data_IF_466363808629
#
_entry.id   IF_466363808629
#
_cell.length_a   1.000
_cell.length_b   1.000
_cell.length_c   1.000
_cell.angle_alpha   90.00
_cell.angle_beta   90.00
_cell.angle_gamma   90.00
#
_symmetry.space_group_name_H-M   'P 1'
#
loop_
_entity.id
_entity.type
_entity.pdbx_description
1 polymer ?
#
# COMPACT_ATOMS: atom_id res chain seq x y z
N UNK A 1 1.99 16.31 1.98
CA UNK A 1 1.31 16.76 0.76
C UNK A 1 1.64 16.82 -0.66
N UNK A 2 2.39 15.79 -0.84
CA UNK A 2 3.45 16.17 -2.13
C UNK A 2 3.79 14.32 -2.60
N UNK A 3 3.00 13.53 -2.15
CA UNK A 3 2.96 12.29 -1.91
C UNK A 3 2.37 11.97 -3.60
N UNK A 4 2.61 10.97 -3.87
CA UNK A 4 2.05 10.40 -5.44
C UNK A 4 0.89 10.03 -5.24
N UNK A 5 -0.35 10.72 -5.60
CA UNK A 5 -2.02 10.25 -5.39
C UNK A 5 -1.88 8.58 -6.21
N UNK A 6 -1.42 8.91 -7.46
CA UNK A 6 -1.65 7.53 -8.19
C UNK A 6 -0.55 7.99 -9.64
N UNK A 7 -0.31 6.85 -10.39
CA UNK A 7 0.92 6.69 -11.68
C UNK A 7 -0.18 6.60 -13.43
N UNK A 8 0.25 7.50 -14.22
CA UNK A 8 -0.39 7.00 -15.18
C UNK A 8 1.21 6.47 -15.86
N UNK A 9 0.92 5.51 -16.78
CA UNK A 9 2.35 4.25 -17.41
C UNK A 9 2.35 3.76 -18.76
N UNK A 10 2.69 3.94 -19.25
CA UNK A 10 2.46 3.01 -20.52
C UNK A 10 2.82 1.77 -20.79
N UNK A 11 1.77 0.86 -21.62
CA UNK A 11 1.13 -0.20 -21.34
C UNK A 11 2.72 -1.10 -21.36
N UNK A 12 3.25 -0.56 -22.43
CA UNK A 12 4.38 -1.75 -22.50
C UNK A 12 5.49 -1.79 -21.20
N UNK A 13 5.67 -0.79 -20.41
CA UNK A 13 6.87 -0.82 -19.23
C UNK A 13 5.66 -1.26 -17.72
N UNK A 14 4.11 -1.66 -17.70
CA UNK A 14 3.35 -1.88 -16.63
C UNK A 14 3.95 -3.17 -16.19
N UNK A 15 4.25 -4.14 -16.74
CA UNK A 15 4.48 -5.21 -15.58
C UNK A 15 5.97 -5.13 -15.11
N UNK A 16 7.06 -4.26 -15.94
CA UNK A 16 8.18 -4.45 -15.35
C UNK A 16 8.40 -3.75 -13.97
N UNK A 17 7.69 -2.35 -14.17
CA UNK A 17 7.18 -1.53 -12.88
C UNK A 17 6.39 -2.08 -12.05
N UNK A 18 5.11 -2.69 -12.47
CA UNK A 18 4.85 -3.54 -11.01
C UNK A 18 6.11 -4.16 -10.06
N UNK A 19 6.84 -5.18 -11.26
CA UNK A 19 7.75 -6.63 -10.60
C UNK A 19 8.62 -5.34 -9.64
N UNK A 20 9.24 -3.88 -10.08
CA UNK A 20 9.99 -3.42 -9.44
C UNK A 20 9.21 -2.78 -8.25
N UNK A 21 8.31 -2.10 -8.51
CA UNK A 21 7.85 -1.82 -7.04
C UNK A 21 7.07 -2.77 -5.85
N UNK A 22 7.09 -3.81 -6.26
CA UNK A 22 6.48 -4.72 -5.39
C UNK A 22 8.26 -5.17 -4.72
N UNK A 23 8.80 -5.60 -5.50
CA UNK A 23 10.77 -5.67 -4.86
C UNK A 23 11.11 -4.65 -4.23
N UNK A 24 11.53 -3.35 -4.66
CA UNK A 24 11.63 -2.10 -3.79
C UNK A 24 10.66 -2.12 -2.27
N UNK A 25 9.34 -2.37 -2.46
CA UNK A 25 8.45 -2.87 -1.27
C UNK A 25 9.15 -3.48 -0.27
N UNK A 26 9.69 -4.50 -0.83
CA UNK A 26 10.29 -5.16 0.18
C UNK A 26 11.39 -5.02 0.50
N UNK A 27 12.09 -4.39 -0.07
CA UNK A 27 13.27 -4.31 0.36
C UNK A 27 13.45 -2.91 1.26
N UNK A 28 12.23 -2.16 1.41
CA UNK A 28 12.19 -1.36 2.29
C UNK A 28 11.72 -1.22 3.55
N UNK A 29 10.70 -1.99 3.91
CA UNK A 29 10.38 -2.59 4.79
C UNK A 29 9.86 -4.03 4.81
N UNK A 30 10.78 -5.17 3.98
CA UNK A 30 10.76 -6.25 4.31
C UNK A 30 9.67 -7.09 3.94
N UNK A 31 9.55 -8.34 4.86
CA UNK A 31 8.57 -9.79 3.88
C UNK A 31 7.09 -9.31 5.05
N UNK A 32 7.21 -8.61 6.03
CA UNK A 32 5.96 -8.45 7.37
C UNK A 32 5.96 -6.75 7.28
N UNK A 33 5.88 -6.17 6.17
CA UNK A 33 5.43 -4.64 6.23
C UNK A 33 4.84 -4.10 7.60
N UNK A 34 3.99 -4.68 8.44
CA UNK A 34 3.58 -4.88 9.56
C UNK A 34 4.57 -4.12 10.62
N UNK A 35 5.50 -5.17 10.71
CA UNK A 35 6.73 -5.13 11.95
C UNK A 35 7.78 -4.16 11.43
N UNK A 36 8.04 -3.82 10.29
CA UNK A 36 8.78 -2.40 9.53
C UNK A 36 8.41 -1.34 10.94
N UNK A 37 10.04 -0.35 11.43
CA UNK A 37 9.61 0.49 12.35
C UNK A 37 9.78 1.61 11.33
N UNK A 38 10.16 1.54 9.87
CA UNK A 38 10.11 2.89 9.15
C UNK A 38 8.55 3.25 7.80
N UNK A 39 7.70 1.86 8.31
CA UNK A 39 6.44 2.69 7.88
C UNK A 39 5.58 2.71 9.13
N UNK A 40 5.24 4.13 8.69
CA UNK A 40 4.03 4.78 9.42
C UNK A 40 2.77 4.12 10.27
N UNK A 41 2.10 4.59 10.86
CA UNK A 41 0.89 4.08 10.80
C UNK A 41 -0.54 5.59 10.23
N UNK A 42 -1.87 4.86 10.42
CA UNK A 42 -2.35 6.18 9.51
C UNK A 42 -3.45 6.93 11.51
N UNK A 43 -3.66 8.17 11.50
CA UNK A 43 -3.13 9.03 11.65
C UNK A 43 -4.54 9.16 13.22
N UNK A 44 -5.38 8.50 12.68
CA UNK A 44 -6.81 8.09 13.47
C UNK A 44 -7.68 7.10 12.86
N UNK A 45 -8.60 6.69 13.64
CA UNK A 45 -9.65 5.27 13.28
C UNK A 45 -10.62 5.94 11.68
N UNK A 46 -10.99 7.21 12.23
CA UNK A 46 -11.76 7.40 11.23
C UNK A 46 -10.81 7.71 9.87
N UNK A 47 -10.02 8.03 9.76
CA UNK A 47 -8.68 8.14 8.38
C UNK A 47 -8.92 6.63 7.82
N UNK A 48 -8.29 6.05 9.27
CA UNK A 48 -8.11 4.22 8.93
C UNK A 48 -9.21 3.60 7.97
N UNK A 49 -10.58 3.79 8.88
CA UNK A 49 -11.75 2.99 8.14
C UNK A 49 -12.29 3.93 6.55
N UNK A 50 -11.61 4.91 6.84
CA UNK A 50 -12.17 5.74 5.06
C UNK A 50 -11.02 4.67 4.06
N UNK A 51 -9.56 4.77 4.05
CA UNK A 51 -9.19 3.93 3.56
C UNK A 51 -9.27 2.51 3.42
N UNK A 52 -9.31 1.84 3.82
CA UNK A 52 -9.65 0.67 4.43
C UNK A 52 -11.20 0.36 3.66
N UNK A 53 -11.93 0.62 3.39
CA UNK A 53 -13.38 0.84 3.04
C UNK A 53 -12.90 0.84 1.30
N UNK A 54 -12.13 2.00 0.70
CA UNK A 54 -12.08 2.07 -0.53
C UNK A 54 -11.20 1.41 -0.87
N UNK A 55 -9.96 0.75 -0.19
CA UNK A 55 -9.11 -1.00 -0.41
C UNK A 55 -10.66 -2.25 -0.75
N UNK A 56 -11.33 -2.24 -0.11
CA UNK A 56 -12.53 -3.40 0.28
C UNK A 56 -13.49 -3.39 -1.46
N UNK A 57 -13.40 -1.83 -1.54
CA UNK A 57 -14.29 -1.79 -2.63
C UNK A 57 -13.49 -1.91 -4.08
N UNK A 58 -12.12 -1.75 -4.40
CA UNK A 58 -11.14 -2.59 -5.39
C UNK A 58 -10.52 -3.61 -5.20
N UNK A 59 -11.21 -4.37 -3.75
CA UNK A 59 -9.98 -5.73 -3.96
C UNK A 59 -9.61 -6.74 -4.81
N UNK A 60 -10.38 -6.72 -5.59
CA UNK A 60 -10.19 -7.22 -6.88
C UNK A 60 -9.43 -6.72 -8.04
N UNK A 61 -8.46 -5.59 -8.02
CA UNK A 61 -8.05 -5.14 -8.97
C UNK A 61 -5.80 -4.97 -7.92
N UNK A 62 -6.84 -5.01 -6.47
CA UNK A 62 -5.46 -4.85 -5.85
C UNK A 62 -4.33 -6.01 -6.42
N UNK A 63 -2.63 -5.52 -6.37
CA UNK A 63 -2.25 -6.62 -7.10
C UNK A 63 -0.48 -6.46 -6.20
N UNK A 64 -0.45 -5.87 -5.22
CA UNK A 64 0.39 -5.47 -3.74
C UNK A 64 -0.27 -4.89 -2.79
N UNK A 65 -0.07 -5.51 -1.71
CA UNK A 65 -0.35 -5.24 -0.40
C UNK A 65 -2.05 -5.39 -0.12
N UNK A 66 -2.35 -4.60 0.12
CA UNK A 66 -4.11 -4.44 0.49
C UNK A 66 -4.40 -5.21 1.99
N UNK A 67 -3.01 -5.64 3.17
CA UNK A 67 -3.63 -6.07 4.15
C UNK A 67 -4.20 -4.52 4.98
N UNK A 68 -4.84 -5.00 6.00
CA UNK A 68 -4.97 -3.88 6.95
C UNK A 68 -5.38 -4.51 8.67
N UNK A 69 -4.83 -3.72 9.64
CA UNK A 69 -4.99 -4.32 10.77
C UNK A 69 -5.68 -2.74 11.87
N UNK A 70 -6.84 -2.75 12.04
CA UNK A 70 -7.31 -1.75 12.62
C UNK A 70 -6.89 -1.06 13.79
N UNK A 71 -6.35 -2.35 15.47
CA UNK A 71 -6.04 -2.07 16.26
C UNK A 71 -4.25 -1.41 16.24
N UNK A 72 -3.80 -1.15 14.91
CA UNK A 72 -2.29 -0.70 15.18
C UNK A 72 -2.93 0.10 14.52
N UNK A 73 -4.09 0.67 13.14
CA UNK A 73 -3.91 1.82 12.14
C UNK A 73 -3.52 1.59 10.93
N UNK A 74 -2.52 0.36 10.94
CA UNK A 74 -2.08 -0.29 9.38
C UNK A 74 -2.44 -0.45 8.07
N UNK A 75 -1.95 0.15 7.63
CA UNK A 75 -2.54 -0.39 5.94
C UNK A 75 -1.16 -0.73 5.30
N UNK A 76 -1.41 -1.54 5.32
CA UNK A 76 0.18 -2.68 4.28
C UNK A 76 0.18 -1.73 2.45
N UNK A 77 1.70 -0.87 2.07
CA UNK A 77 1.82 -0.67 0.85
C UNK A 77 1.06 -1.34 0.03
#
# INVERSE_FOLDING_TARGET
CVAPDYVLIDETIKADFIEALTTTIREFYGTHPIDSEDLGRIVNDRHFNRLAQLLTAHQSNIIVGGKTAAEQRYIAP
#
